data_IF_191145043824
#
_entry.id   IF_191145043824
#
_cell.length_a   1.000
_cell.length_b   1.000
_cell.length_c   1.000
_cell.angle_alpha   90.00
_cell.angle_beta   90.00
_cell.angle_gamma   90.00
#
_symmetry.space_group_name_H-M   'P 1'
#
loop_
_entity.id
_entity.type
_entity.pdbx_description
1 polymer ?
#
# COMPACT_ATOMS: atom_id res chain seq x y z
N UNK A 1 -28.55 2.04 5.59
CA UNK A 1 -27.80 1.00 4.75
C UNK A 1 -26.32 1.13 5.12
N UNK A 2 -25.25 0.70 5.15
CA UNK A 2 -23.89 0.61 5.28
C UNK A 2 -23.65 0.72 3.55
N UNK A 3 -22.88 2.01 3.25
CA UNK A 3 -22.53 2.11 2.09
C UNK A 3 -21.13 1.30 2.14
N UNK A 4 -20.26 2.01 2.67
CA UNK A 4 -19.07 1.90 2.58
C UNK A 4 -18.50 1.06 4.02
N UNK A 5 -17.85 -0.22 3.99
CA UNK A 5 -16.74 -0.13 4.90
C UNK A 5 -15.12 -0.36 4.91
N UNK A 6 -14.58 0.83 5.62
CA UNK A 6 -13.21 1.09 5.22
C UNK A 6 -12.43 0.01 6.42
N UNK A 7 -11.17 -0.30 6.17
CA UNK A 7 -10.34 -1.36 7.35
C UNK A 7 -9.20 -1.22 6.81
N UNK A 8 -7.93 -1.02 8.39
CA UNK A 8 -6.91 -2.09 8.20
C UNK A 8 -6.64 -2.77 7.99
N UNK A 9 -5.53 -3.18 7.79
CA UNK A 9 -4.87 -4.45 6.87
C UNK A 9 -4.24 -5.32 8.22
N UNK A 10 -3.32 -4.55 8.77
CA UNK A 10 -2.18 -5.38 9.60
C UNK A 10 -2.47 -5.10 11.02
N UNK A 11 -2.17 -6.23 11.97
CA UNK A 11 -3.22 -5.96 13.08
C UNK A 11 -4.61 -6.15 13.42
N UNK A 12 -5.48 -6.05 12.67
CA UNK A 12 -6.96 -6.43 11.92
C UNK A 12 -7.22 -7.50 11.42
N UNK A 13 -6.79 -7.58 10.18
CA UNK A 13 -7.26 -8.38 9.33
C UNK A 13 -6.39 -9.78 8.99
N UNK A 14 -5.62 -9.41 9.46
CA UNK A 14 -3.94 -9.99 9.42
C UNK A 14 -3.14 -9.60 10.23
N UNK A 15 -2.76 -10.81 10.71
CA UNK A 15 -0.87 -10.44 11.97
C UNK A 15 -0.08 -10.10 10.92
N UNK A 16 0.59 -8.98 12.00
CA UNK A 16 1.24 -7.88 10.86
C UNK A 16 2.37 -8.51 10.59
N UNK A 17 2.78 -8.03 9.51
CA UNK A 17 3.48 -8.43 8.46
C UNK A 17 3.63 -10.07 7.15
N UNK A 18 2.31 -10.47 8.04
CA UNK A 18 1.96 -11.76 7.07
C UNK A 18 0.95 -11.16 5.89
N UNK A 19 0.94 -12.24 5.18
CA UNK A 19 0.00 -12.28 4.28
C UNK A 19 -1.44 -12.98 4.33
N UNK A 20 -1.26 -13.79 5.01
CA UNK A 20 -2.66 -15.12 5.51
C UNK A 20 -3.28 -14.51 5.92
N UNK A 21 -4.26 -13.97 5.34
CA UNK A 21 -5.89 -13.89 5.61
C UNK A 21 -6.96 -14.69 5.71
N UNK A 22 -7.92 -14.93 6.31
CA UNK A 22 -8.71 -16.03 7.03
C UNK A 22 -9.31 -16.13 5.06
N UNK A 23 -9.63 -17.36 4.81
CA UNK A 23 -10.57 -17.68 3.77
C UNK A 23 -12.02 -16.76 3.75
N UNK A 24 -12.20 -16.79 4.97
CA UNK A 24 -14.22 -16.63 4.93
C UNK A 24 -13.99 -15.07 5.24
N UNK A 25 -12.70 -14.48 4.98
CA UNK A 25 -13.30 -12.95 4.31
C UNK A 25 -13.10 -12.65 3.18
N UNK A 26 -12.99 -13.48 2.43
CA UNK A 26 -13.34 -13.37 1.15
C UNK A 26 -14.77 -13.03 0.21
N UNK A 27 -15.68 -14.26 1.30
CA UNK A 27 -16.68 -14.74 0.68
C UNK A 27 -17.61 -13.84 1.55
N UNK A 28 -17.19 -13.09 2.58
CA UNK A 28 -18.09 -12.06 3.36
C UNK A 28 -17.60 -10.33 1.89
N UNK A 29 -16.35 -10.33 1.92
CA UNK A 29 -16.03 -9.48 0.60
C UNK A 29 -17.36 -9.36 -0.59
N UNK A 30 -17.30 -10.27 -1.59
CA UNK A 30 -18.02 -10.98 -2.23
C UNK A 30 -19.55 -10.51 -1.78
N UNK A 31 -20.27 -11.27 -0.84
CA UNK A 31 -21.44 -11.05 -0.30
C UNK A 31 -22.18 -9.29 0.18
N UNK A 32 -20.59 -8.49 0.41
CA UNK A 32 -20.82 -6.78 0.58
C UNK A 32 -21.08 -6.72 -0.25
N UNK A 33 -20.24 -6.77 -0.96
CA UNK A 33 -20.51 -6.26 -2.85
C UNK A 33 -21.08 -6.36 -3.27
N UNK A 34 -22.27 -7.38 -3.41
CA UNK A 34 -23.56 -8.00 -3.88
C UNK A 34 -24.43 -7.33 -3.78
N UNK A 35 -24.56 -7.19 -2.27
CA UNK A 35 -25.37 -6.22 -1.37
C UNK A 35 -25.19 -4.53 -1.74
N UNK A 36 -24.53 -4.27 -2.51
CA UNK A 36 -24.44 -2.61 -2.63
C UNK A 36 -22.84 -1.97 -1.74
N UNK A 37 -22.45 -2.87 -0.64
CA UNK A 37 -21.58 -2.04 0.05
C UNK A 37 -20.25 -2.55 -0.82
N UNK A 38 -19.63 -1.27 -0.54
CA UNK A 38 -18.09 -0.89 -0.94
C UNK A 38 -17.22 -1.59 0.42
N UNK A 39 -16.01 -2.27 0.02
CA UNK A 39 -14.98 -2.60 1.04
C UNK A 39 -14.09 -2.05 0.42
N UNK A 40 -13.62 -1.22 1.91
CA UNK A 40 -11.72 -0.99 0.75
C UNK A 40 -11.06 -1.05 2.40
N UNK A 41 -9.91 -1.54 1.81
CA UNK A 41 -8.82 -1.72 2.52
C UNK A 41 -7.99 -0.63 2.49
N UNK A 42 -7.47 -0.31 3.77
CA UNK A 42 -6.62 1.43 3.74
C UNK A 42 -5.04 0.64 4.67
N UNK A 43 -3.66 0.57 3.87
CA UNK A 43 -3.16 0.61 4.68
C UNK A 43 -1.66 1.48 4.08
N UNK A 44 -0.80 0.96 5.14
CA UNK A 44 0.74 1.75 4.53
C UNK A 44 1.59 0.99 3.37
N UNK A 45 0.70 -0.26 3.20
CA UNK A 45 1.81 -1.33 2.58
C UNK A 45 1.73 -0.90 0.66
N UNK A 46 2.96 -1.38 0.57
CA UNK A 46 2.36 -0.79 -1.11
C UNK A 46 1.62 -1.69 -2.02
N UNK A 47 1.18 -1.11 -3.05
CA UNK A 47 -0.36 -1.63 -3.72
C UNK A 47 0.02 -3.58 -3.99
N UNK A 48 1.57 -4.07 -4.78
CA UNK A 48 1.77 -5.10 -4.93
C UNK A 48 1.27 -6.25 -3.35
N UNK A 49 1.57 -5.76 -2.13
CA UNK A 49 1.83 -6.15 -1.20
C UNK A 49 0.47 -6.95 -1.05
N UNK A 50 -0.58 -5.47 -1.42
CA UNK A 50 -2.44 -5.34 -0.82
C UNK A 50 -3.01 -6.38 -1.50
N UNK A 51 -2.57 -6.42 -2.72
CA UNK A 51 -3.14 -7.31 -4.09
C UNK A 51 -2.79 -8.76 -3.64
N UNK A 52 -1.48 -9.27 -3.31
CA UNK A 52 -1.56 -10.50 -3.04
C UNK A 52 -2.17 -10.81 -1.57
N UNK A 53 -2.80 -10.46 -0.60
CA UNK A 53 -3.51 -11.02 0.29
C UNK A 53 -5.11 -10.97 -0.06
N UNK A 54 -5.30 -10.19 -0.83
CA UNK A 54 -6.69 -10.00 -1.62
C UNK A 54 -6.81 -10.66 -3.51
N UNK A 55 -6.12 -11.50 -3.46
CA UNK A 55 -5.74 -12.01 -4.49
C UNK A 55 -7.24 -12.59 -5.32
N UNK A 56 -8.25 -13.60 -4.61
CA UNK A 56 -9.05 -14.12 -4.91
C UNK A 56 -10.48 -12.77 -4.97
N UNK A 57 -10.56 -12.16 -4.47
CA UNK A 57 -11.31 -10.23 -4.21
C UNK A 57 -10.48 -9.47 -5.22
N UNK A 58 -9.68 -9.17 -6.17
CA UNK A 58 -9.58 -8.03 -6.16
C UNK A 58 -10.95 -7.24 -7.19
N UNK A 59 -10.90 -7.89 -7.59
CA UNK A 59 -12.24 -7.03 -8.30
C UNK A 59 -13.73 -6.85 -7.41
N UNK A 60 -13.17 -6.43 -6.09
CA UNK A 60 -14.38 -6.78 -5.45
C UNK A 60 -14.43 -5.90 -4.62
N UNK A 61 -13.01 -5.61 -4.28
CA UNK A 61 -12.48 -4.95 -3.05
C UNK A 61 -11.73 -3.77 -3.80
N UNK A 62 -11.96 -2.50 -3.10
CA UNK A 62 -10.59 -1.20 -3.21
C UNK A 62 -9.58 -0.92 -2.47
N UNK A 63 -8.77 -0.55 -2.64
CA UNK A 63 -7.43 -0.14 -1.47
C UNK A 63 -7.14 1.30 -1.48
N UNK A 64 -6.74 1.58 -0.57
CA UNK A 64 -5.79 3.11 -0.11
C UNK A 64 -4.32 2.10 0.63
N UNK A 65 -3.59 2.34 -0.52
CA UNK A 65 -2.16 2.15 0.12
C UNK A 65 -1.45 3.17 0.07
N UNK A 66 0.15 3.05 0.29
CA UNK A 66 1.39 3.37 0.56
C UNK A 66 1.16 5.03 1.71
N UNK A 67 0.40 4.89 2.46
CA UNK A 67 -0.46 5.89 3.69
C UNK A 67 -0.93 6.78 2.88
N UNK A 68 -2.27 6.45 1.65
CA UNK A 68 -3.25 7.37 1.33
C UNK A 68 -2.61 8.00 -0.43
N UNK A 69 -1.37 7.37 -0.88
CA UNK A 69 -0.70 8.29 -2.03
C UNK A 69 -1.16 7.38 -3.15
N UNK A 70 -2.09 6.52 -3.17
CA UNK A 70 -2.30 5.46 -3.68
C UNK A 70 -3.68 5.02 -3.39
N UNK A 71 -4.88 5.27 -4.32
CA UNK A 71 -5.90 4.52 -4.66
C UNK A 71 -6.22 3.94 -5.47
N UNK A 72 -6.65 2.38 -5.62
CA UNK A 72 -7.40 1.36 -6.50
C UNK A 72 -8.48 1.04 -6.18
N UNK A 73 -8.84 0.97 -7.40
CA UNK A 73 -10.13 -0.44 -7.15
C UNK A 73 -10.60 -0.78 -9.19
N UNK A 74 -11.26 -1.50 -9.07
CA UNK A 74 -11.54 -1.87 -10.51
C UNK A 74 -11.46 -1.02 -11.42
N UNK A 75 -12.39 -0.27 -11.57
CA UNK A 75 -12.30 0.79 -12.30
C UNK A 75 -11.45 2.21 -11.92
N UNK A 76 -11.12 2.17 -11.16
CA UNK A 76 -10.64 3.88 -10.63
C UNK A 76 -9.18 3.55 -10.41
N UNK A 77 -8.20 3.94 -10.85
CA UNK A 77 -7.03 4.43 -9.98
C UNK A 77 -6.81 6.37 -9.55
N UNK A 78 -6.11 6.80 -8.51
CA UNK A 78 -5.70 7.35 -8.23
C UNK A 78 -4.25 7.37 -7.87
N UNK A 79 -3.42 8.12 -8.21
CA UNK A 79 -2.09 7.93 -7.68
C UNK A 79 -1.48 9.82 -7.36
N UNK A 80 -1.06 10.39 -6.06
CA UNK A 80 -0.34 11.17 -5.80
C UNK A 80 0.74 11.13 -5.44
N UNK A 81 1.84 12.36 -6.52
CA UNK A 81 2.82 12.29 -6.46
C UNK A 81 3.66 13.30 -5.54
N UNK A 82 4.92 13.09 -5.17
CA UNK A 82 5.67 14.37 -4.22
C UNK A 82 6.71 14.75 -5.37
N UNK A 83 6.29 15.96 -5.44
CA UNK A 83 6.96 16.70 -6.52
C UNK A 83 8.55 16.20 -6.24
N UNK A 84 9.27 15.78 -7.76
CA UNK A 84 10.23 15.37 -7.64
C UNK A 84 11.36 16.25 -7.05
N UNK A 85 11.34 17.61 -7.07
CA UNK A 85 12.58 18.76 -6.61
C UNK A 85 12.32 19.00 -4.70
N UNK A 86 11.17 18.40 -4.24
CA UNK A 86 11.19 18.28 -3.18
C UNK A 86 11.34 17.14 -2.36
N UNK A 87 11.57 16.34 -3.68
CA UNK A 87 12.28 14.83 -2.96
C UNK A 87 13.69 14.78 -2.99
N UNK A 88 13.83 15.42 -3.94
CA UNK A 88 15.66 15.35 -4.06
C UNK A 88 16.27 16.73 -2.80
N UNK A 89 15.60 17.82 -2.60
CA UNK A 89 15.68 18.46 -1.31
C UNK A 89 15.71 17.51 0.30
N UNK A 90 14.83 16.60 0.11
CA UNK A 90 14.88 15.67 1.35
C UNK A 90 15.75 14.46 1.47
N UNK A 91 16.11 13.94 0.11
CA UNK A 91 17.66 13.30 -0.18
C UNK A 91 18.73 13.87 0.38
N UNK A 92 19.03 15.52 -0.09
CA UNK A 92 20.04 16.37 -0.02
C UNK A 92 19.56 16.20 1.97
N UNK A 93 19.22 16.62 2.28
CA UNK A 93 18.74 17.36 3.73
C UNK A 93 19.41 15.42 4.63
N UNK A 94 18.48 14.88 4.47
CA UNK A 94 18.65 13.39 4.93
C UNK A 94 20.36 12.79 5.00
N UNK A 95 20.93 13.08 3.93
CA UNK A 95 22.41 12.50 3.68
C UNK A 95 23.41 13.65 4.66
N UNK A 96 22.79 14.44 5.19
CA UNK A 96 23.44 15.12 6.34
C UNK A 96 23.51 14.72 7.67
N UNK A 97 22.77 13.65 8.00
CA UNK A 97 22.47 13.39 9.15
C UNK A 97 22.85 11.84 8.95
N UNK A 98 23.69 11.68 9.99
CA UNK A 98 24.71 10.24 10.14
C UNK A 98 24.00 9.09 10.73
N UNK A 99 23.59 8.20 9.90
CA UNK A 99 22.86 7.05 10.33
C UNK A 99 21.28 6.94 9.97
N UNK A 100 21.08 7.86 9.24
CA UNK A 100 19.84 8.19 8.32
C UNK A 100 19.81 7.25 6.79
N UNK A 101 18.28 6.32 6.43
CA UNK A 101 18.21 5.95 5.93
C UNK A 101 16.65 6.41 5.44
N UNK A 102 17.12 6.53 3.79
CA UNK A 102 15.95 6.91 2.97
C UNK A 102 15.11 5.81 2.00
N UNK A 103 13.98 5.27 2.86
CA UNK A 103 13.30 4.50 1.37
C UNK A 103 12.31 5.74 0.47
N UNK A 104 12.33 5.15 -0.63
CA UNK A 104 11.29 5.78 -1.53
C UNK A 104 10.72 4.84 -2.44
N UNK A 105 9.20 5.01 -1.93
CA UNK A 105 8.24 4.21 -3.24
C UNK A 105 8.05 4.92 -4.25
N UNK A 106 8.47 4.07 -4.89
CA UNK A 106 7.54 4.34 -7.06
C UNK A 106 7.45 3.16 -7.60
N UNK A 107 6.45 2.96 -8.19
CA UNK A 107 6.05 2.08 -9.16
C UNK A 107 6.46 0.92 -8.61
N UNK A 108 5.55 0.60 -7.68
CA UNK A 108 5.60 -0.54 -6.76
C UNK A 108 7.01 -1.40 -5.60
N UNK A 109 7.80 -0.26 -6.12
CA UNK A 109 8.98 -0.68 -6.02
C UNK A 109 9.45 0.23 -4.54
N UNK A 110 10.60 -0.19 -3.43
CA UNK A 110 11.36 0.76 -2.52
C UNK A 110 12.61 0.88 -3.16
N UNK A 111 12.81 1.97 -3.41
CA UNK A 111 14.49 2.35 -3.20
C UNK A 111 14.89 2.23 -1.97
N UNK A 112 15.79 2.10 -1.36
CA UNK A 112 16.60 2.87 -0.19
C UNK A 112 17.91 3.27 -0.62
N UNK A 113 18.18 4.75 -0.38
CA UNK A 113 19.63 5.19 -0.21
C UNK A 113 20.63 4.81 1.34
N UNK A 114 21.02 3.94 0.82
CA UNK A 114 22.41 3.33 1.51
C UNK A 114 23.29 4.90 2.03
N UNK A 115 23.71 4.86 3.18
CA UNK A 115 24.77 5.69 3.44
C UNK A 115 26.13 5.81 2.76
N UNK A 116 26.32 4.33 2.44
CA UNK A 116 27.59 3.91 1.56
C UNK A 116 27.26 3.89 0.03
N UNK A 117 27.41 5.19 -0.92
CA UNK A 117 28.09 5.24 -1.77
C UNK A 117 27.01 4.04 -2.70
N UNK A 118 26.18 3.75 -2.70
CA UNK A 118 25.68 2.88 -3.50
C UNK A 118 23.88 2.89 -3.54
N UNK A 119 23.39 3.12 -4.47
CA UNK A 119 21.93 2.27 -4.38
C UNK A 119 21.77 1.14 -4.74
N UNK A 120 21.33 0.25 -3.99
CA UNK A 120 21.19 -0.77 -3.32
C UNK A 120 19.91 -1.06 -4.59
N UNK A 121 19.83 -1.64 -5.76
CA UNK A 121 18.72 -2.17 -6.46
C UNK A 121 17.36 -2.80 -5.44
N UNK A 122 16.26 -2.70 -5.86
CA UNK A 122 14.81 -3.16 -5.33
C UNK A 122 14.68 -4.12 -4.85
N UNK A 123 14.79 -4.18 -3.27
CA UNK A 123 14.03 -5.40 -2.97
C UNK A 123 13.08 -5.57 -3.33
N UNK A 124 12.89 -7.06 -3.97
CA UNK A 124 11.12 -7.65 -4.09
C UNK A 124 10.81 -8.26 -2.63
#
# INVERSE_FOLDING_TARGET
MIKLIATDIDGTLVADGTLDLNPEYYDVIKELKRRGTIVLAASGRQRASIEKVFTPVLDDISFISENGTCIHSKDYQYVDVIDPEIVRTYIEEARQFPGCEIAINKDNMTYMAVSYTHLTLPTN
#
